data_IF_901199312032
#
_entry.id   IF_901199312032
#
_cell.length_a   1.000
_cell.length_b   1.000
_cell.length_c   1.000
_cell.angle_alpha   90.00
_cell.angle_beta   90.00
_cell.angle_gamma   90.00
#
_symmetry.space_group_name_H-M   'P 1'
#
loop_
_entity.id
_entity.type
_entity.pdbx_description
1 polymer ?
#
# COMPACT_ATOMS: atom_id res chain seq x y z
N UNK A 1 -12.30 -10.39 -32.22
CA UNK A 1 -11.51 -11.02 -31.68
C UNK A 1 -11.06 -10.48 -30.25
N UNK A 2 -10.45 -9.17 -29.98
CA UNK A 2 -9.73 -8.21 -28.79
C UNK A 2 -10.85 -8.19 -28.18
N UNK A 3 -12.18 -8.39 -27.70
CA UNK A 3 -12.93 -8.20 -26.66
C UNK A 3 -12.74 -9.92 -26.45
N UNK A 4 -12.47 -10.82 -27.20
CA UNK A 4 -12.59 -12.17 -26.51
C UNK A 4 -11.29 -12.42 -26.03
N UNK A 5 -10.37 -11.78 -26.41
CA UNK A 5 -8.85 -12.28 -26.02
C UNK A 5 -8.89 -10.97 -24.33
N UNK A 6 -9.44 -9.87 -24.49
CA UNK A 6 -9.95 -9.40 -23.57
C UNK A 6 -10.30 -9.93 -22.48
N UNK A 7 -11.49 -10.34 -22.51
CA UNK A 7 -12.52 -11.58 -21.53
C UNK A 7 -11.28 -12.42 -21.15
N UNK A 8 -10.72 -13.32 -21.90
CA UNK A 8 -10.07 -14.93 -21.89
C UNK A 8 -8.78 -14.13 -20.49
N UNK A 9 -8.47 -12.97 -20.82
CA UNK A 9 -7.27 -12.29 -19.98
C UNK A 9 -7.54 -12.01 -18.48
N UNK A 10 -9.11 -11.67 -18.53
CA UNK A 10 -9.62 -11.22 -17.04
C UNK A 10 -9.92 -12.06 -16.14
N UNK A 11 -10.37 -13.24 -17.21
CA UNK A 11 -10.69 -14.58 -16.61
C UNK A 11 -9.58 -15.43 -15.97
N UNK A 12 -8.24 -15.29 -16.71
CA UNK A 12 -6.91 -15.82 -16.33
C UNK A 12 -6.22 -15.24 -15.36
N UNK A 13 -6.45 -13.49 -15.13
CA UNK A 13 -6.06 -12.32 -13.87
C UNK A 13 -6.67 -12.95 -12.75
N UNK A 14 -8.25 -13.39 -12.57
CA UNK A 14 -8.98 -13.53 -12.06
C UNK A 14 -8.88 -15.03 -10.94
N UNK A 15 -8.13 -16.07 -12.22
CA UNK A 15 -8.06 -17.09 -11.35
C UNK A 15 -6.71 -17.13 -11.10
N UNK A 16 -5.44 -16.19 -10.78
CA UNK A 16 -4.04 -16.28 -10.68
C UNK A 16 -4.44 -15.66 -9.40
N UNK A 17 -5.07 -14.87 -9.30
CA UNK A 17 -5.66 -13.97 -8.06
C UNK A 17 -6.27 -14.26 -7.11
N UNK A 18 -7.16 -15.65 -7.67
CA UNK A 18 -8.06 -16.33 -6.45
C UNK A 18 -6.60 -17.68 -6.08
N UNK A 19 -5.89 -18.39 -7.14
CA UNK A 19 -4.56 -19.18 -5.94
C UNK A 19 -4.12 -18.38 -5.66
N UNK A 20 -3.78 -17.39 -5.43
CA UNK A 20 -2.93 -16.63 -4.80
C UNK A 20 -3.31 -16.49 -3.38
N UNK A 21 -4.92 -16.08 -3.52
CA UNK A 21 -5.63 -15.54 -1.95
C UNK A 21 -5.50 -17.54 -1.58
N UNK A 22 -5.72 -18.28 -2.02
CA UNK A 22 -5.77 -19.66 -1.59
C UNK A 22 -4.53 -20.12 -0.73
N UNK A 23 -3.19 -19.36 -1.86
CA UNK A 23 -1.80 -19.70 -1.11
C UNK A 23 -1.68 -18.75 0.22
N UNK A 24 -2.29 -17.73 0.36
CA UNK A 24 -2.27 -17.16 1.66
C UNK A 24 -3.04 -17.72 3.11
N UNK A 25 -4.07 -18.97 2.35
CA UNK A 25 -4.47 -19.52 3.60
C UNK A 25 -3.14 -20.89 4.10
N UNK A 26 -2.08 -21.20 3.60
CA UNK A 26 -1.73 -21.61 4.42
C UNK A 26 -0.70 -21.24 5.60
N UNK A 27 -0.91 -21.73 7.19
CA UNK A 27 -0.44 -21.10 8.49
C UNK A 27 1.39 -21.09 8.28
N UNK A 28 1.73 -19.85 7.70
CA UNK A 28 3.05 -19.47 7.98
C UNK A 28 2.81 -18.58 8.92
N UNK A 29 3.07 -19.26 10.14
CA UNK A 29 2.79 -18.22 11.28
C UNK A 29 2.98 -17.13 11.58
N UNK A 30 1.97 -16.00 11.51
CA UNK A 30 2.37 -14.51 11.38
C UNK A 30 3.70 -14.29 12.33
N UNK A 31 4.48 -13.37 12.13
CA UNK A 31 5.79 -13.30 12.60
C UNK A 31 5.56 -12.81 13.78
N UNK A 32 5.40 -13.91 14.66
CA UNK A 32 4.94 -13.36 16.29
C UNK A 32 6.00 -12.96 17.03
N UNK A 33 7.31 -12.99 16.97
CA UNK A 33 8.00 -12.08 17.70
C UNK A 33 7.75 -10.23 16.92
N UNK A 34 8.14 -10.41 16.22
CA UNK A 34 7.83 -8.88 15.64
C UNK A 34 6.68 -8.42 15.83
N UNK A 35 5.25 -8.88 16.02
CA UNK A 35 4.34 -8.70 16.36
C UNK A 35 4.84 -8.14 17.97
N UNK A 36 5.18 -9.23 18.71
CA UNK A 36 5.40 -9.08 20.39
C UNK A 36 6.44 -7.75 20.55
N UNK A 37 7.48 -7.35 19.88
CA UNK A 37 8.43 -6.16 19.21
C UNK A 37 7.42 -5.17 19.97
N UNK A 38 6.47 -5.46 18.71
CA UNK A 38 6.30 -3.93 18.17
C UNK A 38 4.39 -3.62 19.46
N UNK A 39 4.34 -4.38 19.99
CA UNK A 39 2.92 -4.68 21.05
C UNK A 39 3.78 -4.04 22.42
N UNK A 40 4.91 -4.45 22.74
CA UNK A 40 5.45 -4.43 23.71
C UNK A 40 6.07 -3.03 24.03
N UNK A 41 7.08 -2.46 22.99
CA UNK A 41 7.80 -1.99 23.06
C UNK A 41 7.76 -0.64 22.16
N UNK A 42 6.76 -0.70 21.40
CA UNK A 42 6.37 0.32 20.16
C UNK A 42 5.94 1.72 21.28
N UNK A 43 5.66 1.97 22.06
CA UNK A 43 5.44 3.11 22.72
C UNK A 43 6.91 4.08 23.14
N UNK A 44 8.02 2.84 23.51
CA UNK A 44 8.81 3.23 24.20
C UNK A 44 9.86 3.56 23.36
N UNK A 45 10.01 3.09 22.34
CA UNK A 45 10.98 3.08 21.01
C UNK A 45 10.52 4.11 19.77
N UNK A 46 9.03 4.46 19.94
CA UNK A 46 8.57 5.69 19.11
C UNK A 46 7.97 6.96 19.65
N UNK A 47 7.09 6.83 21.09
CA UNK A 47 6.73 7.68 21.69
C UNK A 47 5.72 7.75 21.38
N UNK A 48 5.07 6.85 20.95
CA UNK A 48 3.32 6.96 20.30
C UNK A 48 2.89 5.66 20.67
N UNK A 49 1.55 6.68 21.81
CA UNK A 49 0.84 5.67 22.62
C UNK A 49 -0.34 4.92 21.44
N UNK A 50 -0.35 4.74 20.55
CA UNK A 50 -0.85 4.12 18.68
C UNK A 50 -0.12 3.58 18.36
N UNK A 51 -0.28 1.98 18.53
CA UNK A 51 0.66 1.25 17.55
C UNK A 51 0.59 1.24 16.46
N UNK A 52 -0.63 1.84 15.97
CA UNK A 52 -0.65 1.92 14.37
C UNK A 52 0.29 2.62 13.98
N UNK A 53 0.40 4.13 14.79
CA UNK A 53 1.10 5.25 14.30
C UNK A 53 2.92 5.10 14.89
N UNK A 54 3.14 3.97 15.83
CA UNK A 54 4.13 3.77 15.71
C UNK A 54 4.71 2.66 14.52
N UNK A 55 3.64 2.45 14.04
CA UNK A 55 4.27 1.41 12.59
C UNK A 55 4.45 2.25 11.25
N UNK A 56 3.50 3.08 11.35
CA UNK A 56 3.07 3.98 9.82
C UNK A 56 4.43 5.29 10.07
N UNK A 57 4.30 6.00 11.39
CA UNK A 57 5.28 7.24 11.53
C UNK A 57 6.55 6.95 12.39
N UNK A 58 6.98 5.92 12.97
CA UNK A 58 7.79 5.02 13.98
C UNK A 58 8.92 4.36 12.81
N UNK A 59 8.84 2.90 12.86
CA UNK A 59 9.28 1.96 12.16
C UNK A 59 9.08 1.98 10.54
N UNK A 60 8.17 2.48 10.15
CA UNK A 60 7.62 2.63 8.31
C UNK A 60 7.81 4.43 7.95
N UNK A 61 8.10 5.07 8.57
CA UNK A 61 8.25 6.61 8.60
C UNK A 61 8.03 6.63 6.43
N UNK A 62 9.13 6.35 5.87
CA UNK A 62 9.10 6.37 4.64
C UNK A 62 8.29 5.92 3.83
N UNK A 63 7.68 4.89 4.14
CA UNK A 63 6.44 4.11 3.29
C UNK A 63 5.78 5.18 3.36
N UNK A 64 4.99 6.13 4.46
CA UNK A 64 4.28 7.36 4.76
C UNK A 64 4.70 8.43 4.49
N UNK A 65 6.01 8.77 4.22
CA UNK A 65 6.57 10.37 3.43
C UNK A 65 6.54 9.67 1.91
N UNK A 66 6.78 7.79 1.53
CA UNK A 66 6.74 8.24 0.16
C UNK A 66 5.08 8.42 -0.33
N UNK A 67 3.99 7.75 0.38
CA UNK A 67 2.79 8.23 -0.03
C UNK A 67 2.55 9.68 -0.35
N UNK A 68 3.38 10.03 1.09
CA UNK A 68 2.36 12.08 0.56
C UNK A 68 3.39 12.51 -0.37
N UNK A 69 4.36 11.92 -0.64
CA UNK A 69 5.37 12.59 -1.95
C UNK A 69 4.88 11.96 -3.06
N UNK A 70 3.63 10.94 -3.32
CA UNK A 70 2.99 10.83 -4.26
C UNK A 70 2.11 11.33 -5.03
N UNK A 71 1.18 11.40 -3.71
CA UNK A 71 -0.23 12.88 -3.39
C UNK A 71 0.66 14.30 -3.79
N UNK A 72 1.28 14.75 -3.32
CA UNK A 72 2.11 15.83 -3.61
C UNK A 72 2.21 16.33 -5.11
N UNK A 73 2.77 15.10 -5.71
CA UNK A 73 3.41 15.38 -6.97
C UNK A 73 1.96 15.19 -7.65
N UNK A 74 1.40 14.45 -7.71
CA UNK A 74 -0.33 14.03 -8.24
C UNK A 74 -0.83 15.50 -8.25
N UNK A 75 -0.91 16.13 -6.61
CA UNK A 75 -1.76 17.91 -7.07
C UNK A 75 -0.90 18.59 -7.55
N UNK A 76 0.54 18.63 -7.72
CA UNK A 76 1.47 19.52 -8.23
C UNK A 76 1.08 19.30 -10.06
N UNK A 77 1.05 17.87 -10.27
CA UNK A 77 1.16 17.33 -11.70
C UNK A 77 -0.80 18.22 -12.28
N UNK A 78 -1.79 18.03 -11.45
CA UNK A 78 -2.75 18.04 -11.56
C UNK A 78 -2.92 19.68 -12.14
N UNK A 79 -2.33 20.89 -11.11
CA UNK A 79 -2.28 21.77 -11.35
C UNK A 79 -1.32 22.30 -12.26
N UNK A 80 -0.29 21.90 -12.97
CA UNK A 80 0.60 22.09 -13.92
C UNK A 80 -0.26 22.15 -15.33
N UNK A 81 -1.14 20.95 -15.30
CA UNK A 81 -2.26 20.46 -16.63
C UNK A 81 -3.19 21.67 -16.58
N UNK A 82 -3.76 21.81 -15.47
CA UNK A 82 -5.10 23.09 -15.21
C UNK A 82 -4.65 24.21 -15.62
N UNK A 83 -3.25 24.87 -15.27
CA UNK A 83 -2.68 26.13 -15.71
C UNK A 83 -2.90 26.08 -17.00
N UNK A 84 -2.04 24.93 -17.29
CA UNK A 84 -1.95 25.47 -19.01
C UNK A 84 -2.82 25.15 -20.78
N UNK A 85 -4.18 24.52 -19.55
CA UNK A 85 -5.25 24.73 -20.68
C UNK A 85 -5.92 26.03 -20.24
N UNK A 86 -6.08 26.92 -19.36
CA UNK A 86 -6.65 28.01 -19.10
C UNK A 86 -6.07 29.02 -20.04
N UNK A 87 -4.51 29.25 -20.78
CA UNK A 87 -4.09 29.25 -21.81
C UNK A 87 -4.27 29.27 -22.77
N UNK A 88 -5.23 28.67 -23.50
CA UNK A 88 -6.00 28.54 -24.96
C UNK A 88 -6.97 29.74 -24.82
#
# INVERSE_FOLDING_TARGET
MKRIRQGLLLVLCTLVAIILLLSLTEESGWPHGLRDIITQRGPHDTGASNLVAAVYLGYRALDTLGETVVLLLAVSGLLFVLKNKGKE
#
